data_IF_409788534634
#
_entry.id   IF_409788534634
#
_cell.length_a   1.000
_cell.length_b   1.000
_cell.length_c   1.000
_cell.angle_alpha   90.00
_cell.angle_beta   90.00
_cell.angle_gamma   90.00
#
_symmetry.space_group_name_H-M   'P 1'
#
loop_
_entity.id
_entity.type
_entity.pdbx_description
1 polymer ?
#
# COMPACT_ATOMS: atom_id res chain seq x y z
N UNK A 1 -7.31 9.01 4.61
CA UNK A 1 -6.40 10.24 4.46
C UNK A 1 -5.41 9.25 6.29
N UNK A 2 -3.69 9.33 5.41
CA UNK A 2 -3.17 8.53 6.35
C UNK A 2 -1.62 9.98 6.46
N UNK A 3 -1.58 9.32 7.77
CA UNK A 3 -0.22 10.75 8.02
C UNK A 3 1.07 10.02 7.16
N UNK A 4 1.43 8.71 6.84
CA UNK A 4 2.39 9.12 5.85
C UNK A 4 2.16 9.10 4.54
N UNK A 5 0.78 8.54 3.87
CA UNK A 5 0.32 9.29 3.01
C UNK A 5 0.74 11.10 2.17
N UNK A 6 0.47 11.61 3.38
CA UNK A 6 1.12 12.87 3.55
C UNK A 6 2.51 13.54 3.33
N UNK A 7 3.17 12.93 4.31
CA UNK A 7 4.37 12.93 4.61
C UNK A 7 5.41 12.71 3.22
N UNK A 8 4.99 11.72 2.53
CA UNK A 8 5.45 11.53 1.09
C UNK A 8 4.90 12.07 -0.06
N UNK A 9 3.67 12.20 0.00
CA UNK A 9 3.58 13.83 -0.89
C UNK A 9 4.27 14.57 -0.88
N UNK A 10 4.82 14.97 0.61
CA UNK A 10 5.18 16.55 0.66
C UNK A 10 6.63 16.34 0.38
N UNK A 11 6.89 15.37 0.38
CA UNK A 11 8.49 14.50 0.19
C UNK A 11 8.90 14.86 -1.66
N UNK A 12 7.99 14.02 -2.20
CA UNK A 12 7.97 14.84 -3.67
C UNK A 12 7.75 15.87 -4.10
N UNK A 13 6.79 16.67 -3.51
CA UNK A 13 6.74 18.02 -4.05
C UNK A 13 8.14 18.29 -3.70
N UNK A 14 8.70 18.43 -2.84
CA UNK A 14 9.78 19.18 -2.56
C UNK A 14 10.83 19.10 -3.43
N UNK A 15 10.91 17.41 -3.78
CA UNK A 15 11.85 17.09 -4.98
C UNK A 15 11.49 17.59 -6.04
N UNK A 16 10.40 17.86 -6.57
CA UNK A 16 9.65 18.43 -8.02
C UNK A 16 10.00 20.27 -7.94
N UNK A 17 9.88 20.27 -6.88
CA UNK A 17 10.17 21.52 -6.90
C UNK A 17 11.93 22.50 -6.85
N UNK A 18 12.73 21.32 -6.05
CA UNK A 18 14.00 21.34 -6.75
C UNK A 18 14.87 20.51 -8.09
N UNK A 19 13.78 20.38 -8.66
CA UNK A 19 13.97 20.21 -10.53
C UNK A 19 14.33 18.43 -10.18
N UNK A 20 13.92 17.83 -9.53
CA UNK A 20 14.48 16.60 -9.01
C UNK A 20 13.37 15.49 -10.04
N UNK A 21 13.88 14.52 -10.50
CA UNK A 21 12.68 13.60 -10.89
C UNK A 21 12.18 12.42 -9.63
N UNK A 22 11.22 12.59 -9.28
CA UNK A 22 10.36 11.86 -7.98
C UNK A 22 9.03 11.80 -8.51
N UNK A 23 8.69 10.59 -7.93
CA UNK A 23 6.83 10.65 -8.09
C UNK A 23 6.13 9.44 -6.67
N UNK A 24 5.55 9.99 -6.73
CA UNK A 24 4.38 9.07 -5.86
C UNK A 24 4.09 7.22 -6.49
N UNK A 25 4.69 6.83 -5.30
CA UNK A 25 3.90 5.31 -6.08
C UNK A 25 2.58 5.11 -4.58
N UNK A 26 1.47 5.14 -5.38
CA UNK A 26 0.24 4.83 -4.55
C UNK A 26 -0.15 3.54 -4.47
N UNK A 27 0.26 2.40 -5.19
CA UNK A 27 -0.27 1.63 -4.61
C UNK A 27 1.07 0.48 -4.15
N UNK A 28 2.04 0.93 -3.88
CA UNK A 28 2.85 0.56 -2.71
C UNK A 28 2.70 1.06 -1.64
N UNK A 29 1.74 2.37 -1.28
CA UNK A 29 0.96 2.72 -0.03
C UNK A 29 0.36 1.91 0.80
N UNK A 30 0.74 1.84 2.01
CA UNK A 30 0.49 1.16 3.04
C UNK A 30 -1.00 1.58 4.06
N UNK A 31 -1.79 0.72 4.33
CA UNK A 31 -2.66 1.13 5.05
C UNK A 31 -2.99 0.16 6.63
N UNK A 32 -3.29 0.64 7.13
CA UNK A 32 -3.68 -0.03 8.62
C UNK A 32 -4.75 0.71 9.06
N UNK A 33 -5.12 -0.70 10.11
CA UNK A 33 -6.30 0.26 10.69
C UNK A 33 -5.57 -0.80 12.45
N UNK A 34 -5.91 -0.30 13.59
CA UNK A 34 -5.28 -0.58 14.57
C UNK A 34 -6.13 -1.05 15.65
N UNK A 35 -7.01 -1.99 15.26
CA UNK A 35 -7.90 -2.82 15.95
C UNK A 35 -7.26 -4.12 16.92
N UNK A 36 -7.62 -4.74 17.65
CA UNK A 36 -6.86 -5.74 18.23
C UNK A 36 -8.29 -7.18 17.34
N UNK A 37 -7.38 -8.12 16.77
CA UNK A 37 -6.20 -7.78 16.06
C UNK A 37 -6.23 -6.78 14.80
N UNK A 38 -4.72 -6.37 15.04
CA UNK A 38 -4.85 -5.34 13.80
C UNK A 38 -4.94 -6.06 12.57
N UNK A 39 -5.25 -4.81 11.38
CA UNK A 39 -4.99 -5.31 9.84
C UNK A 39 -4.13 -4.34 9.51
N UNK A 40 -3.46 -4.59 8.11
CA UNK A 40 -2.89 -3.67 7.24
C UNK A 40 -2.81 -4.26 5.90
N UNK A 41 -2.90 -3.48 4.67
CA UNK A 41 -2.90 -4.27 3.31
C UNK A 41 -2.13 -2.99 2.60
N UNK A 42 -0.88 -3.66 1.39
CA UNK A 42 -0.62 -2.93 0.53
C UNK A 42 -0.95 -3.31 -1.00
N UNK A 43 -0.56 -2.27 -1.73
CA UNK A 43 -0.80 -3.07 -3.43
C UNK A 43 -2.19 -3.58 -3.61
N UNK A 44 -2.83 -4.70 -4.49
CA UNK A 44 -4.00 -4.82 -4.93
C UNK A 44 -4.57 -5.51 -3.92
N UNK A 45 -6.09 -5.34 -4.06
CA UNK A 45 -6.91 -6.47 -3.82
C UNK A 45 -6.86 -7.82 -4.44
N UNK A 46 -7.21 -8.88 -3.99
CA UNK A 46 -7.98 -9.57 -5.33
C UNK A 46 -8.30 -9.60 -6.70
N UNK A 47 -9.68 -8.60 -6.02
CA UNK A 47 -10.57 -8.67 -6.54
C UNK A 47 -10.43 -7.31 -7.72
N UNK A 48 -9.20 -6.14 -7.53
CA UNK A 48 -8.73 -5.01 -8.60
C UNK A 48 -7.83 -5.41 -9.26
N UNK A 49 -7.08 -6.81 -8.91
CA UNK A 49 -6.36 -7.67 -9.92
C UNK A 49 -7.22 -7.80 -10.82
N UNK A 50 -8.14 -9.01 -10.08
CA UNK A 50 -8.87 -9.63 -11.34
C UNK A 50 -9.66 -8.19 -12.11
N UNK A 51 -10.27 -7.47 -12.05
CA UNK A 51 -10.59 -6.26 -12.49
C UNK A 51 -9.87 -5.61 -13.42
N UNK A 52 -8.57 -5.70 -13.12
CA UNK A 52 -7.25 -5.17 -14.40
C UNK A 52 -7.00 -6.54 -15.31
N UNK A 53 -7.68 -7.64 -15.20
CA UNK A 53 -7.29 -8.21 -16.04
C UNK A 53 -5.45 -9.21 -15.69
N UNK A 54 -5.13 -9.12 -14.37
CA UNK A 54 -4.16 -9.65 -13.95
C UNK A 54 -4.55 -11.04 -13.28
N UNK A 55 -3.18 -12.16 -14.21
CA UNK A 55 -3.20 -13.77 -14.00
C UNK A 55 -2.63 -13.37 -12.63
N UNK A 56 -3.91 -14.02 -11.30
CA UNK A 56 -3.22 -14.14 -9.99
C UNK A 56 -3.59 -15.33 -9.11
N UNK A 57 -2.93 -15.70 -8.49
CA UNK A 57 -2.85 -17.07 -7.56
C UNK A 57 -2.93 -15.89 -6.20
N UNK A 58 -3.69 -16.57 -5.41
CA UNK A 58 -4.02 -15.99 -3.92
C UNK A 58 -3.72 -17.41 -3.03
N UNK A 59 -2.90 -17.02 -1.67
CA UNK A 59 -2.45 -18.25 -0.84
C UNK A 59 -2.88 -17.51 0.62
N UNK A 60 -3.41 -17.51 1.57
CA UNK A 60 -3.72 -17.48 2.92
C UNK A 60 -2.89 -18.88 4.07
N UNK A 61 -2.72 -17.96 5.07
CA UNK A 61 -1.98 -18.64 6.12
C UNK A 61 -2.76 -18.40 7.59
N UNK A 62 -3.34 -19.59 8.13
CA UNK A 62 -4.21 -18.85 10.00
C UNK A 62 -3.28 -18.25 10.37
N UNK A 63 -3.01 -17.47 11.31
CA UNK A 63 -2.35 -16.82 12.92
C UNK A 63 -2.28 -18.18 13.66
N UNK A 64 -3.54 -18.84 14.00
CA UNK A 64 -3.71 -20.02 14.97
C UNK A 64 -2.39 -21.25 14.71
N UNK A 65 -2.00 -21.26 13.04
CA UNK A 65 -1.53 -22.36 12.89
C UNK A 65 0.18 -22.04 12.61
N UNK A 66 0.58 -20.55 13.08
CA UNK A 66 1.80 -20.23 13.82
C UNK A 66 2.19 -20.39 15.11
N UNK A 67 3.17 -21.62 15.36
CA UNK A 67 4.08 -21.94 16.45
C UNK A 67 4.74 -21.14 17.08
#
# INVERSE_FOLDING_TARGET
PLAHKASYEAKVAAEAIAGQNSEVDYIGMPAVCFTEPELAQVGYTEAQAKEEGLDIKASKFPYQANG
#
